data_IF_454956103631
#
_entry.id   IF_454956103631
#
_cell.length_a   1.000
_cell.length_b   1.000
_cell.length_c   1.000
_cell.angle_alpha   90.00
_cell.angle_beta   90.00
_cell.angle_gamma   90.00
#
_symmetry.space_group_name_H-M   'P 1'
#
loop_
_entity.id
_entity.type
_entity.pdbx_description
1 polymer ?
#
# COMPACT_ATOMS: atom_id res chain seq x y z
N UNK A 1 14.38 40.87 -55.53
CA UNK A 1 15.89 40.40 -54.55
C UNK A 1 15.58 41.46 -53.47
N UNK A 2 15.98 40.30 -52.27
CA UNK A 2 16.53 40.99 -51.15
C UNK A 2 15.38 41.60 -49.51
N UNK A 3 15.40 40.06 -48.96
CA UNK A 3 14.80 39.56 -47.66
C UNK A 3 14.77 40.60 -46.64
N UNK A 4 13.94 40.49 -45.86
CA UNK A 4 14.64 40.98 -43.84
C UNK A 4 13.05 41.82 -43.91
N UNK A 5 12.43 41.35 -42.74
CA UNK A 5 12.21 40.75 -41.37
C UNK A 5 11.02 40.49 -41.01
N UNK A 6 10.72 39.06 -40.92
CA UNK A 6 9.80 38.55 -39.89
C UNK A 6 9.66 39.25 -38.38
N UNK A 7 9.27 39.74 -37.64
CA UNK A 7 9.20 39.86 -36.22
C UNK A 7 8.02 40.38 -36.02
N UNK A 8 6.71 39.62 -35.22
CA UNK A 8 5.79 40.05 -34.88
C UNK A 8 4.56 39.62 -34.51
N UNK A 9 5.28 37.66 -34.14
CA UNK A 9 3.91 37.06 -33.87
C UNK A 9 4.56 35.80 -32.83
N UNK A 10 5.63 36.45 -32.14
CA UNK A 10 6.23 35.46 -31.16
C UNK A 10 6.21 35.80 -29.58
N UNK A 11 5.60 36.66 -29.50
CA UNK A 11 5.65 37.05 -28.23
C UNK A 11 3.77 36.58 -27.82
N UNK A 12 3.20 35.88 -28.71
CA UNK A 12 2.18 35.79 -27.55
C UNK A 12 1.64 34.22 -27.70
N UNK A 13 3.07 33.49 -27.80
CA UNK A 13 2.67 32.13 -28.11
C UNK A 13 3.47 31.58 -26.83
N UNK A 14 4.28 32.65 -26.14
CA UNK A 14 5.57 32.03 -25.22
C UNK A 14 5.31 32.03 -23.18
N UNK A 15 4.10 33.24 -23.31
CA UNK A 15 3.29 32.96 -22.59
C UNK A 15 2.28 32.27 -21.41
N UNK A 16 1.42 30.96 -23.03
CA UNK A 16 0.71 30.26 -22.42
C UNK A 16 1.75 28.73 -22.00
N UNK A 17 3.12 28.78 -22.19
CA UNK A 17 3.66 27.39 -22.19
C UNK A 17 4.39 27.41 -20.22
N UNK A 18 4.23 28.64 -19.15
CA UNK A 18 4.35 28.51 -17.97
C UNK A 18 3.74 28.71 -17.72
N UNK A 19 3.05 27.74 -17.38
CA UNK A 19 1.60 27.05 -16.72
C UNK A 19 1.17 25.59 -15.87
N UNK A 20 2.05 24.75 -16.54
CA UNK A 20 2.15 23.31 -16.10
C UNK A 20 3.26 22.45 -15.81
N UNK A 21 4.16 23.23 -14.83
CA UNK A 21 5.13 22.81 -13.73
C UNK A 21 5.20 23.23 -12.55
N UNK A 22 4.26 23.03 -11.67
CA UNK A 22 3.94 23.05 -10.26
C UNK A 22 2.58 22.11 -10.16
N UNK A 23 2.77 20.29 -10.66
CA UNK A 23 2.24 19.92 -10.01
C UNK A 23 2.54 18.16 -9.97
N UNK A 24 4.07 18.27 -9.62
CA UNK A 24 4.36 16.86 -9.08
C UNK A 24 5.16 17.45 -7.82
N UNK A 25 4.38 17.17 -6.91
CA UNK A 25 4.28 17.15 -5.47
C UNK A 25 4.11 15.63 -5.01
N UNK A 26 5.28 15.07 -4.86
CA UNK A 26 5.55 13.60 -4.40
C UNK A 26 5.11 13.19 -3.43
N UNK A 27 4.50 12.49 -2.56
CA UNK A 27 4.14 11.72 -1.81
C UNK A 27 2.31 11.10 -1.57
N UNK A 28 2.90 9.61 -1.16
CA UNK A 28 1.78 9.00 -1.12
C UNK A 28 0.72 9.59 0.28
N UNK A 29 -0.45 9.65 0.03
CA UNK A 29 -1.66 10.03 0.22
C UNK A 29 -2.48 9.17 1.73
N UNK A 30 -1.13 7.86 2.18
CA UNK A 30 -2.20 6.85 2.37
C UNK A 30 -2.57 6.92 4.40
N UNK A 31 -1.25 7.30 4.90
CA UNK A 31 -1.84 7.02 6.47
C UNK A 31 -1.72 8.59 7.02
N UNK A 32 -1.17 9.59 6.70
CA UNK A 32 -1.54 10.83 7.68
C UNK A 32 -2.25 11.39 7.55
N UNK A 33 -2.89 11.70 6.21
CA UNK A 33 -4.62 11.91 5.56
C UNK A 33 -5.57 11.31 6.53
N UNK A 34 -5.50 9.98 6.84
CA UNK A 34 -6.12 8.70 7.49
C UNK A 34 -6.37 9.47 9.36
N UNK A 35 -5.13 9.73 9.10
CA UNK A 35 -4.92 9.90 10.85
C UNK A 35 -5.77 11.36 10.88
N UNK A 36 -5.42 12.48 10.23
CA UNK A 36 -5.96 13.80 10.41
C UNK A 36 -7.55 14.00 9.95
N UNK A 37 -7.78 13.20 9.07
CA UNK A 37 -9.60 13.17 8.22
C UNK A 37 -10.39 12.38 9.32
N UNK A 38 -10.24 11.33 9.63
CA UNK A 38 -10.95 10.32 9.99
C UNK A 38 -11.61 9.74 9.04
N UNK A 39 -10.73 9.48 7.74
CA UNK A 39 -11.46 8.93 7.03
C UNK A 39 -10.48 7.67 6.31
N UNK A 40 -10.42 6.97 6.91
CA UNK A 40 -9.87 5.92 6.56
C UNK A 40 -10.16 5.11 5.12
N UNK A 41 -9.31 5.51 3.81
CA UNK A 41 -9.79 4.60 3.00
C UNK A 41 -9.06 3.56 2.55
N UNK A 42 -8.39 2.73 3.46
CA UNK A 42 -8.00 0.94 3.61
C UNK A 42 -9.12 0.40 4.06
N UNK A 43 -10.12 -0.11 3.70
CA UNK A 43 -10.90 -1.08 3.87
C UNK A 43 -10.40 -2.43 3.05
N UNK A 44 -10.61 -3.47 3.44
CA UNK A 44 -10.46 -4.64 2.81
C UNK A 44 -11.72 -5.75 3.14
N UNK A 45 -12.30 -5.36 1.91
CA UNK A 45 -13.71 -6.40 1.85
C UNK A 45 -13.49 -7.92 2.15
N UNK A 46 -13.73 -8.38 3.11
CA UNK A 46 -13.83 -10.02 3.10
C UNK A 46 -14.85 -10.41 2.54
N UNK A 47 -14.86 -11.61 1.92
CA UNK A 47 -15.83 -12.06 1.14
C UNK A 47 -16.01 -13.51 1.72
N UNK A 48 -17.73 -13.42 1.86
CA UNK A 48 -18.28 -14.38 2.36
C UNK A 48 -18.44 -16.03 1.09
N UNK A 49 -18.00 -16.50 2.18
CA UNK A 49 -18.22 -17.99 1.10
C UNK A 49 -18.69 -18.99 2.38
N UNK A 50 -19.19 -20.08 1.22
CA UNK A 50 -19.99 -21.20 2.32
C UNK A 50 -19.39 -22.22 2.03
N UNK A 51 -18.45 -22.09 1.95
CA UNK A 51 -17.00 -23.72 1.69
C UNK A 51 -15.89 -23.24 2.58
N UNK A 52 -15.02 -24.57 2.75
CA UNK A 52 -13.93 -23.67 3.80
C UNK A 52 -12.99 -23.28 3.19
N UNK A 53 -12.32 -22.72 3.70
CA UNK A 53 -11.38 -21.66 2.84
C UNK A 53 -10.07 -22.04 2.45
N UNK A 54 -9.30 -22.28 1.29
CA UNK A 54 -8.44 -22.89 1.44
C UNK A 54 -7.38 -22.26 1.77
N UNK A 55 -6.07 -23.16 2.31
CA UNK A 55 -4.81 -23.02 2.87
C UNK A 55 -3.64 -22.38 2.26
N UNK A 56 -3.82 -23.47 0.89
CA UNK A 56 -2.63 -23.47 0.37
C UNK A 56 -2.60 -21.28 -0.61
N UNK A 57 -1.45 -21.10 -0.63
CA UNK A 57 -1.94 -19.60 -1.00
C UNK A 57 -1.56 -19.93 -2.68
N UNK A 58 -1.41 -21.18 -3.60
CA UNK A 58 -1.46 -20.93 -5.05
C UNK A 58 -2.64 -21.90 -5.14
N UNK A 59 -3.81 -22.05 -4.37
CA UNK A 59 -5.51 -22.76 -4.57
C UNK A 59 -5.76 -21.32 -5.77
N UNK A 60 -6.57 -21.86 -7.10
CA UNK A 60 -6.76 -21.30 -7.45
C UNK A 60 -7.65 -20.19 -7.08
N UNK A 61 -8.47 -20.60 -5.72
CA UNK A 61 -9.59 -19.66 -5.63
C UNK A 61 -8.69 -17.99 -4.95
N UNK A 62 -7.58 -17.95 -4.92
CA UNK A 62 -6.89 -16.89 -4.54
C UNK A 62 -6.68 -16.08 -5.64
N UNK A 63 -6.33 -16.86 -6.78
CA UNK A 63 -6.22 -16.34 -7.95
C UNK A 63 -7.52 -15.52 -8.97
N UNK A 64 -8.33 -15.90 -8.43
CA UNK A 64 -9.93 -15.47 -9.19
C UNK A 64 -10.20 -13.85 -9.11
N UNK A 65 -9.86 -13.11 -9.50
CA UNK A 65 -10.08 -11.46 -9.32
C UNK A 65 -11.77 -11.31 -9.48
N UNK A 66 -12.44 -11.76 -10.18
CA UNK A 66 -13.68 -11.97 -10.52
C UNK A 66 -14.70 -12.04 -8.41
N UNK A 67 -14.27 -12.82 -7.82
CA UNK A 67 -14.83 -13.06 -6.98
C UNK A 67 -14.22 -12.84 -5.60
N UNK A 68 -12.38 -12.44 -5.53
CA UNK A 68 -11.40 -12.30 -4.60
C UNK A 68 -10.97 -10.57 -4.86
N UNK A 69 -11.66 -9.88 -4.02
CA UNK A 69 -10.99 -8.66 -4.40
C UNK A 69 -9.24 -8.23 -3.39
N UNK A 70 -8.32 -8.27 -4.44
CA UNK A 70 -7.24 -7.76 -4.03
C UNK A 70 -7.13 -6.19 -3.76
N UNK A 71 -6.43 -5.92 -2.30
CA UNK A 71 -6.18 -4.60 -2.06
C UNK A 71 -4.59 -4.52 -2.01
N UNK A 72 -3.91 -3.21 -2.40
CA UNK A 72 -2.85 -2.76 -2.53
C UNK A 72 -2.90 -2.05 -1.31
N UNK A 73 -1.99 -2.44 -0.45
CA UNK A 73 -1.84 -1.56 0.82
C UNK A 73 -0.34 -0.76 0.54
N UNK A 74 0.19 0.41 0.76
CA UNK A 74 1.38 1.43 0.45
C UNK A 74 2.10 0.64 2.29
N UNK A 75 3.67 0.75 2.23
CA UNK A 75 4.08 0.33 3.42
C UNK A 75 5.02 1.52 3.31
N UNK A 76 4.71 2.41 4.57
CA UNK A 76 5.69 3.28 5.14
C UNK A 76 6.85 2.64 5.76
N UNK A 77 8.09 3.06 6.28
CA UNK A 77 9.23 3.14 7.05
C UNK A 77 8.86 3.28 8.37
N UNK A 78 9.64 2.46 9.53
CA UNK A 78 9.56 2.99 10.87
C UNK A 78 10.43 4.25 11.11
N UNK A 79 10.04 4.79 11.29
CA UNK A 79 10.74 6.02 11.40
C UNK A 79 10.50 6.95 13.13
N UNK A 80 9.75 5.80 13.55
CA UNK A 80 9.69 6.38 15.57
C UNK A 80 10.86 5.96 16.63
N UNK A 81 11.20 4.71 16.06
CA UNK A 81 12.38 3.91 16.63
C UNK A 81 13.39 3.73 16.16
N UNK A 82 14.66 3.44 16.62
CA UNK A 82 15.90 3.37 16.67
C UNK A 82 16.18 1.93 16.83
N UNK A 83 17.12 1.39 15.53
CA UNK A 83 17.32 2.35 14.19
C UNK A 83 16.73 2.68 13.41
N UNK A 84 16.88 3.27 12.59
CA UNK A 84 16.22 3.92 11.73
C UNK A 84 16.01 3.70 10.52
N UNK A 85 15.36 3.06 9.58
CA UNK A 85 15.30 2.04 8.19
C UNK A 85 14.49 3.19 7.21
N UNK A 86 14.86 4.27 6.79
CA UNK A 86 13.70 5.14 5.63
C UNK A 86 13.56 4.97 4.53
N UNK A 87 14.38 3.76 3.75
CA UNK A 87 14.34 2.55 2.69
C UNK A 87 14.10 1.49 3.02
N UNK A 88 12.69 0.84 3.37
CA UNK A 88 12.63 -0.37 3.24
C UNK A 88 12.39 -1.48 1.73
N UNK A 89 12.83 -2.31 1.89
CA UNK A 89 13.05 -3.10 0.69
C UNK A 89 11.40 -3.46 -0.11
N UNK A 90 10.70 -4.01 1.06
CA UNK A 90 9.10 -4.02 0.38
C UNK A 90 8.38 -2.72 0.71
N UNK A 91 7.38 -2.17 -0.86
CA UNK A 91 7.00 -1.31 -0.38
C UNK A 91 5.49 -1.34 -0.32
N UNK A 92 5.08 -2.21 -0.66
CA UNK A 92 3.57 -2.88 -0.55
C UNK A 92 3.51 -3.77 -0.54
N UNK A 93 1.85 -4.57 0.14
CA UNK A 93 1.45 -5.33 -0.10
C UNK A 93 0.13 -5.58 -0.43
N UNK A 94 -0.30 -6.96 -1.23
CA UNK A 94 -1.31 -6.83 -1.98
C UNK A 94 -2.20 -7.85 -1.07
N UNK A 95 -3.35 -7.54 -0.09
CA UNK A 95 -4.02 -8.06 0.78
C UNK A 95 -5.74 -8.55 -0.12
N UNK A 96 -5.54 -9.74 0.12
CA UNK A 96 -7.33 -10.19 0.25
C UNK A 96 -7.89 -11.37 1.57
N UNK A 97 -8.87 -10.83 1.65
CA UNK A 97 -9.39 -11.64 2.73
C UNK A 97 -10.66 -12.44 2.18
N UNK A 98 -11.27 -13.72 3.13
CA UNK A 98 -12.17 -14.39 3.08
C UNK A 98 -12.78 -14.92 3.98
N UNK A 99 -13.87 -15.00 4.52
CA UNK A 99 -14.48 -15.18 6.00
C UNK A 99 -15.82 -16.35 5.62
N UNK A 100 -16.31 -16.84 6.24
CA UNK A 100 -17.24 -18.06 6.56
C UNK A 100 -17.53 -18.04 7.99
N UNK A 101 -18.75 -19.04 8.33
CA UNK A 101 -19.56 -18.99 9.61
C UNK A 101 -18.43 -19.22 10.66
N UNK A 102 -17.16 -20.05 10.32
CA UNK A 102 -16.21 -20.25 11.62
C UNK A 102 -15.01 -19.87 11.10
N UNK A 103 -14.51 -19.09 10.11
CA UNK A 103 -12.94 -18.64 10.03
C UNK A 103 -13.05 -17.40 9.28
N UNK A 104 -12.21 -17.01 9.34
CA UNK A 104 -11.35 -15.75 8.67
C UNK A 104 -10.19 -15.95 8.21
N UNK A 105 -9.20 -15.77 6.73
CA UNK A 105 -8.43 -15.88 6.15
C UNK A 105 -8.08 -14.71 5.32
N UNK A 106 -6.57 -14.70 5.60
CA UNK A 106 -6.00 -13.03 4.95
C UNK A 106 -5.21 -13.25 4.43
N UNK A 107 -5.45 -13.34 2.97
CA UNK A 107 -4.59 -13.57 1.78
C UNK A 107 -2.93 -12.57 1.70
N UNK A 108 -1.94 -12.54 1.98
CA UNK A 108 -0.95 -11.50 1.65
C UNK A 108 0.13 -11.67 0.36
N UNK A 109 0.63 -11.16 -0.30
CA UNK A 109 1.35 -11.28 -1.49
C UNK A 109 2.24 -9.88 -1.51
N UNK A 110 3.55 -10.20 -1.53
CA UNK A 110 4.47 -9.07 -1.57
C UNK A 110 5.13 -9.44 -2.54
N UNK A 111 6.01 -8.57 -3.22
CA UNK A 111 7.55 -9.04 -4.08
C UNK A 111 8.83 -8.68 -3.37
N UNK A 112 9.64 -9.92 -3.04
CA UNK A 112 10.50 -9.80 -2.23
C UNK A 112 11.85 -10.45 -3.48
N UNK A 113 12.61 -9.97 -3.44
CA UNK A 113 14.20 -10.26 -4.48
C UNK A 113 14.72 -11.60 -3.60
N UNK A 114 14.44 -11.57 -2.46
CA UNK A 114 15.35 -12.53 -1.58
C UNK A 114 14.42 -13.49 -1.13
N UNK A 115 14.64 -14.83 -0.45
CA UNK A 115 13.47 -15.67 0.31
C UNK A 115 14.43 -16.14 1.31
N UNK A 116 13.96 -15.76 2.58
CA UNK A 116 14.38 -15.92 3.86
C UNK A 116 13.34 -16.43 4.83
N UNK A 117 12.98 -17.86 4.33
CA UNK A 117 12.19 -18.85 4.94
C UNK A 117 12.35 -19.78 6.07
N UNK A 118 14.01 -19.79 6.18
CA UNK A 118 14.15 -20.54 7.18
C UNK A 118 14.52 -20.05 8.57
N UNK A 119 14.02 -20.92 9.52
CA UNK A 119 14.87 -20.71 11.05
C UNK A 119 15.91 -21.51 11.38
N UNK A 120 17.07 -21.01 10.59
CA UNK A 120 18.07 -21.81 11.02
C UNK A 120 19.03 -21.10 12.48
N UNK A 121 19.98 -21.51 13.05
CA UNK A 121 20.35 -21.17 14.26
C UNK A 121 21.12 -19.90 13.91
N UNK A 122 21.50 -19.91 12.98
CA UNK A 122 22.32 -18.53 12.52
C UNK A 122 21.44 -17.29 11.41
N UNK A 123 19.99 -17.94 11.11
CA UNK A 123 20.01 -17.02 10.56
C UNK A 123 19.25 -15.97 11.89
N UNK A 124 19.75 -14.45 10.92
CA UNK A 124 19.31 -13.30 11.96
C UNK A 124 18.07 -12.72 11.93
N UNK A 125 17.57 -12.85 10.27
CA UNK A 125 15.83 -12.23 10.07
C UNK A 125 15.67 -12.84 9.27
N UNK A 126 14.16 -13.16 9.40
CA UNK A 126 13.42 -14.19 8.16
C UNK A 126 12.16 -13.78 7.91
N UNK A 127 11.85 -13.80 7.03
CA UNK A 127 10.44 -12.78 6.22
C UNK A 127 9.29 -12.81 7.09
N UNK A 128 8.35 -12.02 7.22
CA UNK A 128 7.59 -12.04 8.13
C UNK A 128 6.90 -10.96 7.92
N UNK A 129 5.40 -11.32 8.29
CA UNK A 129 4.36 -10.45 8.12
C UNK A 129 3.57 -10.11 9.48
N UNK A 130 2.71 -9.14 9.83
CA UNK A 130 2.35 -9.55 10.99
C UNK A 130 1.05 -8.05 10.84
N UNK A 131 -0.30 -8.81 11.14
CA UNK A 131 -1.35 -7.83 10.86
C UNK A 131 -2.52 -7.50 12.28
N UNK A 132 -2.65 -6.12 12.66
CA UNK A 132 -3.04 -5.84 13.72
C UNK A 132 -4.54 -5.60 13.86
N UNK A 133 -5.33 -6.03 14.92
CA UNK A 133 -6.44 -5.54 14.93
C UNK A 133 -6.81 -4.46 16.16
N UNK A 134 -7.75 -3.84 16.03
CA UNK A 134 -8.16 -3.47 17.60
C UNK A 134 -9.06 -4.28 18.08
N UNK A 135 -8.71 -4.25 19.58
CA UNK A 135 -8.93 -4.65 20.74
C UNK A 135 -10.92 -4.99 20.61
N UNK A 136 -11.51 -3.97 20.25
CA UNK A 136 -12.24 -3.76 20.40
C UNK A 136 -12.87 -3.59 19.07
N UNK A 137 -13.90 -4.37 18.29
CA UNK A 137 -14.57 -3.83 17.16
C UNK A 137 -15.48 -2.50 17.39
N UNK A 138 -15.28 -1.50 16.48
CA UNK A 138 -15.42 -0.39 16.41
C UNK A 138 -14.80 0.88 17.07
N UNK A 139 -14.36 0.84 17.63
CA UNK A 139 -13.18 1.54 18.34
C UNK A 139 -12.44 1.97 17.40
N UNK A 140 -11.16 2.67 17.98
CA UNK A 140 -10.45 3.41 17.26
C UNK A 140 -9.20 2.47 16.15
N UNK A 141 -9.01 2.68 15.24
CA UNK A 141 -7.74 2.24 14.38
C UNK A 141 -6.39 2.27 15.37
N UNK A 142 -5.95 1.03 15.44
CA UNK A 142 -4.57 0.78 16.45
C UNK A 142 -3.77 1.71 15.58
N UNK A 143 -3.30 2.62 17.32
CA UNK A 143 -2.50 3.33 17.02
C UNK A 143 -0.79 2.86 15.81
N UNK A 144 -0.12 3.76 15.78
CA UNK A 144 1.15 3.24 14.37
C UNK A 144 2.13 3.23 15.76
N UNK A 145 2.02 3.44 16.99
CA UNK A 145 2.92 3.12 18.07
C UNK A 145 2.49 1.46 18.73
N UNK A 146 1.61 0.81 18.12
CA UNK A 146 0.84 -0.48 18.70
C UNK A 146 0.21 -0.01 19.77
N UNK A 147 -0.32 1.06 19.93
CA UNK A 147 -1.52 1.00 21.21
C UNK A 147 -1.23 2.34 21.91
N UNK A 148 -1.66 2.42 22.99
CA UNK A 148 -1.18 3.96 23.78
C UNK A 148 -1.39 3.36 25.34
N UNK A 149 -1.21 4.03 26.18
CA UNK A 149 -1.57 3.74 27.73
C UNK A 149 -3.13 4.36 28.13
#
# INVERSE_FOLDING_TARGET
MNRRKVFGCFYLVLIFSIVITLGSGCGSNSMEYCIETGECELAVDAIKVSTEIPIDPNDPFWADSAHVQKKTIELGPQMITNPKWPDPSIKSVNVSAAQNEKEIALFLEWTDATLENKIEVSATHTDQAAIMFPLHPGKEIPSITMGSE
#
